data_IF_089273264523
#
_entry.id   IF_089273264523
#
_cell.length_a   1.000
_cell.length_b   1.000
_cell.length_c   1.000
_cell.angle_alpha   90.00
_cell.angle_beta   90.00
_cell.angle_gamma   90.00
#
_symmetry.space_group_name_H-M   'P 1'
#
loop_
_entity.id
_entity.type
_entity.pdbx_description
1 polymer ?
#
# COMPACT_ATOMS: atom_id res chain seq x y z
N UNK A 1 31.36 4.23 4.95
CA UNK A 1 30.28 4.40 5.32
C UNK A 1 29.96 3.43 6.30
N UNK A 2 30.04 3.12 7.37
CA UNK A 2 29.53 1.93 8.20
C UNK A 2 28.23 1.27 7.32
N UNK A 3 28.43 -0.02 7.42
CA UNK A 3 27.04 -0.99 6.49
C UNK A 3 26.07 -0.82 7.50
N UNK A 4 26.30 -0.57 8.66
CA UNK A 4 25.43 -0.38 9.94
C UNK A 4 24.29 0.74 9.05
N UNK A 5 24.84 1.89 8.49
CA UNK A 5 23.65 2.83 8.83
C UNK A 5 23.26 3.11 7.10
N UNK A 6 23.10 1.71 5.88
CA UNK A 6 22.38 1.80 5.01
C UNK A 6 21.04 1.85 5.70
N UNK A 7 20.33 2.80 4.74
CA UNK A 7 19.06 2.51 5.00
C UNK A 7 18.27 1.22 4.56
N UNK A 8 18.86 0.35 3.68
CA UNK A 8 18.30 -1.12 3.66
C UNK A 8 19.28 -1.73 3.68
N UNK A 9 18.92 -2.85 4.90
CA UNK A 9 20.31 -3.65 4.76
C UNK A 9 20.30 -5.07 4.24
N UNK A 10 21.11 -5.65 3.48
CA UNK A 10 20.88 -7.07 2.80
C UNK A 10 22.34 -7.58 3.18
N UNK A 11 21.04 -8.64 3.22
CA UNK A 11 22.30 -10.34 4.04
C UNK A 11 22.18 -11.72 3.29
N UNK A 12 23.16 -12.64 3.47
CA UNK A 12 22.31 -13.60 3.24
C UNK A 12 23.26 -14.92 4.17
N UNK A 13 22.32 -15.48 4.22
CA UNK A 13 22.63 -16.96 5.43
C UNK A 13 21.89 -18.09 5.55
N UNK A 14 22.50 -19.16 5.62
CA UNK A 14 21.39 -20.36 5.62
C UNK A 14 20.63 -20.67 4.71
N UNK A 15 20.83 -20.33 3.35
CA UNK A 15 19.91 -20.32 1.81
C UNK A 15 19.01 -19.06 2.25
N UNK A 16 18.98 -18.13 3.34
CA UNK A 16 18.29 -16.41 3.23
C UNK A 16 18.36 -15.74 2.88
N UNK A 17 18.09 -14.87 1.87
CA UNK A 17 18.19 -13.62 1.75
C UNK A 17 17.31 -12.69 2.46
N UNK A 18 18.32 -11.74 3.62
CA UNK A 18 17.48 -11.10 4.61
C UNK A 18 17.44 -9.35 4.10
N UNK A 19 16.23 -8.83 3.86
CA UNK A 19 15.92 -7.49 3.64
C UNK A 19 15.82 -6.89 4.63
N UNK A 20 16.41 -5.91 5.36
CA UNK A 20 15.71 -5.16 6.54
C UNK A 20 16.02 -3.46 6.20
N UNK A 21 14.45 -3.17 6.27
CA UNK A 21 14.24 -1.96 6.23
C UNK A 21 14.85 -1.33 7.08
N UNK A 22 15.88 0.06 6.98
CA UNK A 22 16.57 0.80 8.25
C UNK A 22 16.63 2.19 7.96
N UNK A 23 15.39 2.68 7.88
CA UNK A 23 15.12 4.14 8.38
C UNK A 23 14.02 3.87 9.30
N UNK A 24 14.44 4.27 10.96
CA UNK A 24 13.35 3.43 11.72
C UNK A 24 12.68 5.25 12.37
N UNK A 25 13.50 6.35 11.99
CA UNK A 25 13.02 7.81 12.50
C UNK A 25 12.06 8.04 10.98
N UNK A 26 11.85 7.58 10.18
CA UNK A 26 11.40 7.65 8.86
C UNK A 26 10.27 6.91 8.72
N UNK A 27 9.47 5.72 9.95
CA UNK A 27 8.87 5.32 9.84
C UNK A 27 9.11 3.82 8.44
N UNK A 28 10.58 3.58 8.45
CA UNK A 28 11.18 2.72 7.34
C UNK A 28 10.57 3.41 5.82
N UNK A 29 10.23 4.34 5.39
CA UNK A 29 9.25 5.08 4.51
C UNK A 29 10.07 4.94 2.81
N UNK A 30 9.79 4.17 1.96
CA UNK A 30 11.06 3.75 1.13
C UNK A 30 11.75 5.06 0.31
N UNK A 31 13.11 5.07 0.12
CA UNK A 31 13.60 6.38 -0.99
C UNK A 31 14.00 5.19 -2.13
N UNK A 32 14.57 6.19 -3.17
CA UNK A 32 14.80 5.93 -4.26
C UNK A 32 16.33 4.91 -4.15
N UNK A 33 16.89 4.87 -3.17
CA UNK A 33 17.99 4.57 -3.04
C UNK A 33 17.68 2.87 -2.31
N UNK A 34 16.52 2.96 -1.53
CA UNK A 34 15.66 1.94 -0.91
C UNK A 34 15.44 0.70 -1.93
N UNK A 35 15.15 1.17 -2.78
CA UNK A 35 13.86 0.58 -3.74
C UNK A 35 15.21 0.23 -4.96
N UNK A 36 16.42 0.44 -5.79
CA UNK A 36 17.14 0.60 -6.40
C UNK A 36 17.98 -0.90 -5.54
N UNK A 37 18.30 -0.63 -3.85
CA UNK A 37 19.38 -1.93 -3.20
C UNK A 37 18.09 -3.18 -3.16
N UNK A 38 17.21 -3.11 -3.04
CA UNK A 38 15.85 -4.15 -2.86
C UNK A 38 15.94 -4.81 -4.54
N UNK A 39 16.12 -4.03 -5.46
CA UNK A 39 15.99 -4.80 -7.06
C UNK A 39 17.26 -5.46 -7.23
N UNK A 40 18.17 -5.19 -6.85
CA UNK A 40 19.74 -5.66 -6.71
C UNK A 40 20.06 -6.52 -5.94
N UNK A 41 19.27 -6.57 -4.46
CA UNK A 41 19.37 -7.80 -3.99
C UNK A 41 18.55 -9.18 -4.57
N UNK A 42 17.52 -8.20 -5.20
CA UNK A 42 16.54 -9.16 -5.78
C UNK A 42 17.27 -9.85 -7.15
N UNK A 43 17.36 -9.60 -8.12
CA UNK A 43 18.62 -9.45 -9.05
C UNK A 43 19.19 -10.53 -8.71
N UNK A 44 20.11 -10.64 -7.92
CA UNK A 44 21.29 -11.13 -6.81
C UNK A 44 20.79 -12.98 -6.89
N UNK A 45 19.63 -12.53 -6.02
CA UNK A 45 19.33 -14.08 -5.29
C UNK A 45 18.29 -14.86 -5.97
N UNK A 46 16.96 -13.74 -7.24
CA UNK A 46 16.20 -15.13 -7.51
C UNK A 46 16.80 -16.00 -8.56
N UNK A 47 18.00 -15.78 -9.24
CA UNK A 47 18.53 -16.95 -9.99
C UNK A 47 19.28 -17.72 -9.00
N UNK A 48 19.95 -17.42 -7.66
CA UNK A 48 20.88 -18.13 -6.81
C UNK A 48 20.58 -19.47 -6.14
N UNK A 49 20.94 -21.00 -6.14
CA UNK A 49 20.00 -22.13 -6.18
C UNK A 49 20.09 -21.65 -4.25
N UNK A 50 21.79 -21.23 -3.80
CA UNK A 50 21.97 -21.15 -2.51
C UNK A 50 20.98 -20.40 -1.82
N UNK A 51 19.66 -19.15 -2.40
CA UNK A 51 19.31 -19.04 -1.63
C UNK A 51 17.94 -19.35 -1.85
N UNK A 52 16.79 -19.93 -0.66
CA UNK A 52 15.76 -20.76 -0.78
C UNK A 52 13.77 -19.68 -0.27
N UNK A 53 14.92 -18.82 0.13
CA UNK A 53 13.70 -17.65 0.83
C UNK A 53 14.26 -16.58 0.92
N UNK A 54 13.42 -15.81 0.55
CA UNK A 54 13.68 -13.76 1.09
C UNK A 54 12.82 -13.56 1.90
N UNK A 55 13.00 -12.97 3.08
CA UNK A 55 13.36 -12.46 4.34
C UNK A 55 12.79 -10.99 4.37
N UNK A 56 11.90 -9.91 4.18
CA UNK A 56 11.76 -8.71 4.37
C UNK A 56 10.98 -8.30 5.89
N UNK A 57 11.83 -7.48 6.89
CA UNK A 57 11.44 -6.81 8.02
C UNK A 57 11.48 -5.26 8.26
N UNK A 58 10.74 -4.37 9.03
CA UNK A 58 11.33 -3.31 9.16
C UNK A 58 11.72 -3.39 10.39
N UNK A 59 12.98 -2.35 10.27
CA UNK A 59 13.84 -1.95 11.96
C UNK A 59 13.17 -0.96 12.70
N UNK A 60 13.48 -1.35 14.26
CA UNK A 60 12.62 -0.04 15.21
C UNK A 60 11.38 -0.45 15.44
N UNK A 61 10.70 -1.48 15.11
CA UNK A 61 9.62 -1.90 16.28
C UNK A 61 8.18 -0.96 15.85
N UNK A 62 8.33 0.23 15.01
CA UNK A 62 7.04 0.81 15.07
C UNK A 62 6.35 1.20 14.09
N UNK A 63 7.10 0.54 12.95
CA UNK A 63 6.52 0.09 11.17
C UNK A 63 7.21 -0.76 10.61
N UNK A 64 6.79 -1.64 10.08
CA UNK A 64 7.25 -2.08 8.38
C UNK A 64 7.90 -1.24 7.87
N UNK A 65 6.54 -0.38 7.25
CA UNK A 65 6.79 0.72 5.99
C UNK A 65 6.15 1.49 5.91
N UNK A 66 5.82 2.87 5.83
CA UNK A 66 4.98 3.85 6.42
C UNK A 66 4.10 4.07 4.56
N UNK A 67 5.02 3.42 3.30
CA UNK A 67 4.72 3.81 2.22
C UNK A 67 6.52 4.47 1.53
N UNK A 68 5.96 4.74 0.35
CA UNK A 68 6.92 5.73 -0.28
C UNK A 68 7.34 7.76 0.18
N UNK A 69 8.49 7.80 0.18
CA UNK A 69 9.22 9.04 0.82
C UNK A 69 8.14 10.19 0.15
N UNK A 70 7.11 10.54 0.42
CA UNK A 70 5.96 11.27 -0.32
C UNK A 70 6.53 12.77 -0.26
N UNK A 71 7.53 13.04 0.80
CA UNK A 71 8.32 14.49 1.07
C UNK A 71 8.95 14.45 0.08
N UNK A 72 9.70 13.55 0.06
CA UNK A 72 10.78 14.00 -1.25
C UNK A 72 10.38 14.21 -2.23
N UNK A 73 9.04 12.95 -2.73
CA UNK A 73 8.42 13.16 -4.35
C UNK A 73 7.66 14.94 -4.34
N UNK A 74 7.13 15.62 -3.04
CA UNK A 74 6.67 16.70 -3.59
C UNK A 74 7.80 17.66 -3.52
N UNK A 75 9.00 17.63 -2.64
CA UNK A 75 9.91 18.32 -2.63
C UNK A 75 10.38 18.10 -4.57
N UNK A 76 11.12 17.10 -5.28
CA UNK A 76 11.44 16.95 -6.54
C UNK A 76 9.93 17.84 -7.39
N UNK A 77 9.24 17.54 -7.23
CA UNK A 77 8.15 18.65 -7.52
C UNK A 77 7.90 20.23 -7.67
N UNK A 78 7.81 20.90 -6.69
CA UNK A 78 8.63 21.92 -6.14
C UNK A 78 9.55 22.69 -6.86
N UNK A 79 10.70 21.67 -6.80
CA UNK A 79 12.06 22.20 -7.67
C UNK A 79 12.16 21.94 -8.84
N UNK A 80 10.56 21.67 -9.98
CA UNK A 80 10.80 21.28 -11.06
C UNK A 80 11.40 20.05 -11.86
N UNK A 81 11.35 18.86 -11.04
CA UNK A 81 12.52 17.90 -11.34
C UNK A 81 11.45 16.86 -11.24
N UNK A 82 10.01 16.82 -11.36
CA UNK A 82 9.10 15.95 -11.57
C UNK A 82 9.74 14.62 -12.18
N UNK A 83 10.20 14.48 -13.23
CA UNK A 83 10.39 12.88 -14.35
C UNK A 83 11.27 12.41 -13.06
N UNK A 84 11.77 12.72 -12.14
CA UNK A 84 12.78 12.21 -10.60
C UNK A 84 11.79 11.35 -10.37
N UNK A 85 10.50 12.21 -9.54
CA UNK A 85 9.74 11.61 -8.93
C UNK A 85 8.69 11.00 -10.28
N UNK A 86 8.68 10.31 -11.14
CA UNK A 86 8.27 9.10 -12.05
C UNK A 86 9.60 8.21 -12.19
N UNK A 87 10.64 8.63 -12.19
CA UNK A 87 11.69 7.74 -11.64
C UNK A 87 11.52 6.40 -11.06
N UNK A 88 11.02 7.43 -9.88
CA UNK A 88 11.09 6.63 -8.73
C UNK A 88 9.89 5.51 -8.25
N UNK A 89 8.77 6.29 -8.89
CA UNK A 89 7.58 5.13 -8.94
C UNK A 89 7.77 4.31 -9.89
N UNK A 90 8.52 4.35 -11.21
CA UNK A 90 8.46 3.82 -12.32
C UNK A 90 9.27 2.67 -11.61
N UNK A 91 10.13 2.63 -10.90
CA UNK A 91 10.98 1.75 -10.33
C UNK A 91 10.80 1.04 -9.96
N UNK A 92 9.93 1.64 -8.27
CA UNK A 92 9.32 0.93 -7.63
C UNK A 92 8.23 0.06 -8.37
N UNK A 93 7.18 0.40 -9.04
CA UNK A 93 6.66 -0.50 -9.60
C UNK A 93 7.07 -1.60 -10.24
N UNK A 94 8.34 -1.44 -10.99
CA UNK A 94 9.10 -2.58 -11.77
C UNK A 94 9.12 -3.59 -10.55
N UNK A 95 9.63 -3.23 -9.44
CA UNK A 95 10.04 -3.67 -8.09
C UNK A 95 9.45 -4.50 -8.03
N UNK A 96 7.89 -4.15 -7.48
CA UNK A 96 6.57 -4.92 -7.04
C UNK A 96 6.31 -6.01 -8.18
N UNK A 97 6.46 -5.59 -9.56
CA UNK A 97 6.30 -6.71 -10.35
C UNK A 97 7.30 -7.83 -10.46
N UNK A 98 8.47 -7.22 -10.01
CA UNK A 98 9.70 -8.78 -9.79
C UNK A 98 9.44 -9.34 -8.70
N UNK A 99 8.98 -9.04 -7.35
CA UNK A 99 8.24 -9.94 -6.20
C UNK A 99 7.26 -10.44 -6.60
N UNK A 100 6.36 -10.17 -7.54
CA UNK A 100 4.96 -11.31 -7.64
C UNK A 100 5.81 -12.23 -8.34
N UNK A 101 6.70 -12.44 -10.01
CA UNK A 101 7.07 -13.07 -10.49
C UNK A 101 8.08 -13.93 -9.81
N UNK A 102 8.42 -13.58 -8.47
CA UNK A 102 9.28 -14.29 -8.02
C UNK A 102 9.03 -15.69 -8.35
N UNK A 103 9.99 -16.57 -8.12
CA UNK A 103 9.51 -18.18 -7.68
C UNK A 103 9.95 -18.71 -6.43
N UNK A 104 10.54 -17.96 -5.91
CA UNK A 104 11.19 -18.31 -4.26
C UNK A 104 9.88 -17.78 -3.90
N UNK A 105 9.74 -18.08 -2.60
CA UNK A 105 8.79 -17.61 -1.19
C UNK A 105 9.78 -16.41 -0.78
N UNK A 106 8.98 -15.42 -1.18
CA UNK A 106 8.82 -13.96 -0.34
C UNK A 106 8.02 -13.78 1.03
N UNK A 107 8.61 -13.34 1.97
CA UNK A 107 7.85 -13.32 3.40
C UNK A 107 8.26 -12.03 3.76
N UNK A 108 7.30 -11.47 4.25
CA UNK A 108 7.55 -10.08 4.83
C UNK A 108 6.86 -10.06 6.31
N UNK A 109 7.69 -9.77 7.52
CA UNK A 109 7.04 -9.90 8.82
C UNK A 109 6.54 -8.53 8.88
N UNK A 110 5.40 -8.52 9.22
CA UNK A 110 4.37 -7.19 9.20
C UNK A 110 4.12 -6.77 10.52
N UNK A 111 5.21 -5.93 11.26
CA UNK A 111 4.61 -5.49 12.99
C UNK A 111 4.90 -4.32 12.41
N UNK A 112 3.50 -3.47 13.34
CA UNK A 112 3.59 -1.76 13.03
C UNK A 112 2.56 -2.00 11.63
N UNK A 113 3.20 -0.15 11.64
CA UNK A 113 2.56 0.39 10.30
C UNK A 113 3.20 -0.40 9.00
N UNK A 114 2.11 -0.26 7.80
CA UNK A 114 2.75 -1.07 6.90
C UNK A 114 1.40 -0.37 6.02
N UNK A 115 1.97 0.98 4.65
CA UNK A 115 1.11 1.78 3.91
C UNK A 115 1.49 2.25 2.62
N UNK A 116 0.78 2.13 1.27
CA UNK A 116 1.52 2.64 0.45
C UNK A 116 2.32 1.34 -0.31
N UNK A 117 3.83 2.35 -0.62
CA UNK A 117 4.91 1.58 -0.90
C UNK A 117 5.01 0.15 -0.16
N UNK A 118 5.18 0.36 1.33
CA UNK A 118 4.94 -0.63 2.13
C UNK A 118 4.12 -2.03 1.57
N UNK A 119 2.43 -2.02 1.37
CA UNK A 119 1.92 -2.87 1.01
C UNK A 119 2.19 -3.15 -0.15
N UNK A 120 3.32 -2.71 -1.61
CA UNK A 120 3.26 -2.42 -2.89
C UNK A 120 4.43 -3.63 -2.53
N UNK A 121 6.17 -3.35 -1.82
CA UNK A 121 6.92 -4.35 -1.35
C UNK A 121 6.48 -5.60 -0.49
N UNK A 122 5.57 -5.73 0.25
CA UNK A 122 4.38 -6.92 0.55
C UNK A 122 3.57 -7.92 0.28
N UNK A 123 2.37 -7.15 -0.73
CA UNK A 123 1.35 -7.59 -1.12
C UNK A 123 1.44 -8.60 -2.01
N UNK A 124 2.42 -8.41 -3.02
CA UNK A 124 2.74 -9.44 -4.03
C UNK A 124 3.64 -10.55 -4.05
N UNK A 125 4.15 -10.84 -2.19
CA UNK A 125 4.87 -11.51 -2.16
C UNK A 125 4.04 -12.91 -1.57
N UNK A 126 4.89 -13.92 -1.60
CA UNK A 126 4.18 -15.11 -0.72
C UNK A 126 3.37 -15.49 0.18
N UNK A 127 3.97 -14.69 1.49
CA UNK A 127 3.70 -14.96 3.02
C UNK A 127 3.97 -13.07 3.22
N UNK A 128 2.56 -12.96 4.22
CA UNK A 128 2.58 -11.72 4.49
C UNK A 128 2.32 -11.95 6.03
N UNK A 129 2.52 -12.10 6.82
CA UNK A 129 2.82 -12.00 8.15
C UNK A 129 2.58 -10.94 9.21
N UNK A 130 1.11 -11.55 9.91
CA UNK A 130 1.10 -10.19 10.46
C UNK A 130 0.95 -9.93 11.79
N UNK A 131 1.52 -8.99 12.86
CA UNK A 131 0.79 -9.17 14.27
C UNK A 131 -0.26 -8.41 14.62
N UNK A 132 -0.75 -8.53 15.90
CA UNK A 132 -1.86 -7.60 16.51
C UNK A 132 -1.17 -6.37 16.07
N UNK A 133 0.02 -5.91 16.19
CA UNK A 133 0.37 -4.17 15.98
C UNK A 133 0.18 -3.95 14.95
N UNK A 134 0.30 -4.43 13.77
CA UNK A 134 0.28 -4.52 12.38
C UNK A 134 -1.18 -3.52 12.13
N UNK A 135 -0.89 -2.33 11.26
CA UNK A 135 -1.43 -1.49 10.83
C UNK A 135 -1.75 -1.24 9.03
N UNK A 136 -2.92 -1.63 8.03
CA UNK A 136 -2.32 -1.78 7.09
C UNK A 136 -3.76 -1.04 6.72
N UNK A 137 -3.01 0.13 5.52
CA UNK A 137 -3.82 1.08 4.72
C UNK A 137 -3.17 1.24 3.57
N UNK A 138 -3.75 1.58 2.38
CA UNK A 138 -4.25 2.56 1.37
C UNK A 138 -4.42 4.06 1.27
N UNK A 139 -3.89 4.69 1.86
CA UNK A 139 -4.39 6.17 2.87
C UNK A 139 -4.13 7.35 1.17
N UNK A 140 -3.50 6.77 0.12
CA UNK A 140 -2.92 8.06 -0.71
C UNK A 140 -4.35 9.14 -1.26
N UNK A 141 -5.70 9.07 -1.32
CA UNK A 141 -6.27 9.88 -1.21
C UNK A 141 -6.48 10.62 -0.73
N UNK A 142 -5.95 11.15 0.86
CA UNK A 142 -5.84 11.64 1.67
C UNK A 142 -4.44 12.60 1.28
N UNK A 143 -3.74 12.50 0.07
CA UNK A 143 -2.84 13.23 0.06
C UNK A 143 -2.49 13.35 -1.76
N UNK A 144 -4.02 13.54 -2.06
CA UNK A 144 -4.12 14.03 -3.36
C UNK A 144 -3.48 12.87 -4.34
N UNK A 145 -3.19 11.58 -3.94
CA UNK A 145 -2.63 10.58 -4.74
C UNK A 145 -3.71 9.67 -5.14
N UNK A 146 -3.86 8.40 -5.60
CA UNK A 146 -4.42 7.15 -5.67
C UNK A 146 -3.87 5.49 -4.83
N UNK A 147 -4.56 4.72 -4.54
CA UNK A 147 -3.68 3.13 -4.45
C UNK A 147 -2.96 2.84 -5.32
N UNK A 148 -1.51 3.29 -5.73
CA UNK A 148 -0.81 2.39 -6.37
C UNK A 148 0.12 1.22 -6.13
N UNK A 149 1.07 0.88 -6.81
CA UNK A 149 2.11 -0.16 -6.42
C UNK A 149 1.61 -1.01 -6.79
N UNK A 150 0.33 -1.61 -7.24
CA UNK A 150 -0.07 -2.68 -7.39
C UNK A 150 -1.12 -2.77 -7.14
N UNK A 151 -1.33 -2.29 -6.29
CA UNK A 151 -2.79 -2.37 -4.88
C UNK A 151 -3.86 -2.60 -5.72
N UNK A 152 -4.31 -1.53 -6.89
CA UNK A 152 -5.57 -1.70 -7.63
C UNK A 152 -5.69 -3.36 -8.08
N UNK A 153 -4.74 -3.69 -8.39
CA UNK A 153 -5.03 -5.34 -8.88
C UNK A 153 -5.71 -6.00 -7.62
N UNK A 154 -4.77 -5.84 -6.51
CA UNK A 154 -5.51 -6.36 -4.79
C UNK A 154 -6.97 -6.43 -4.69
N UNK A 155 -7.47 -4.64 -4.66
CA UNK A 155 -8.47 -4.09 -4.26
C UNK A 155 -9.49 -4.39 -5.22
N UNK A 156 -9.34 -4.33 -6.09
CA UNK A 156 -10.51 -4.82 -7.69
C UNK A 156 -10.98 -6.26 -7.66
N UNK A 157 -9.92 -7.31 -6.78
CA UNK A 157 -10.61 -8.54 -6.86
C UNK A 157 -10.88 -9.01 -5.26
N UNK A 158 -11.31 -7.82 -4.46
CA UNK A 158 -11.47 -8.33 -2.80
C UNK A 158 -13.30 -8.74 -2.91
N UNK A 159 -13.92 -9.21 -2.02
CA UNK A 159 -15.21 -9.52 -2.38
C UNK A 159 -16.04 -8.52 -2.07
N UNK A 160 -16.96 -8.71 -3.18
CA UNK A 160 -18.06 -7.63 -2.85
C UNK A 160 -17.59 -6.42 -3.59
N UNK A 161 -17.70 -4.88 -2.93
CA UNK A 161 -17.20 -3.60 -2.48
C UNK A 161 -16.25 -3.35 -1.67
N UNK A 162 -15.79 -4.28 -1.05
CA UNK A 162 -14.30 -3.97 -0.07
C UNK A 162 -13.50 -3.20 -0.08
N UNK A 163 -12.83 -3.70 -2.22
CA UNK A 163 -11.75 -2.81 -2.59
C UNK A 163 -11.90 -1.29 -2.63
N UNK A 164 -13.11 -0.99 -2.82
CA UNK A 164 -13.87 -0.02 -3.02
C UNK A 164 -13.67 0.79 -1.59
N UNK A 165 -14.25 0.31 -0.91
CA UNK A 165 -14.10 0.97 0.19
C UNK A 165 -12.50 1.34 0.90
N UNK A 166 -11.81 0.32 0.82
CA UNK A 166 -10.73 0.72 1.50
C UNK A 166 -9.80 1.89 0.88
N UNK A 167 -9.71 1.40 -0.99
CA UNK A 167 -9.46 2.39 -1.97
C UNK A 167 -10.03 3.72 -1.66
N UNK A 168 -11.09 4.20 -1.73
CA UNK A 168 -11.41 5.60 -1.62
C UNK A 168 -11.19 6.08 -0.12
N UNK A 169 -11.06 5.09 1.01
CA UNK A 169 -11.31 5.66 2.60
C UNK A 169 -10.22 5.60 3.01
N UNK A 170 -9.16 5.15 2.61
CA UNK A 170 -8.05 4.72 3.39
C UNK A 170 -8.20 4.37 4.67
N UNK A 171 -8.96 3.31 4.89
CA UNK A 171 -9.88 2.22 6.17
C UNK A 171 -8.36 1.62 6.30
N UNK A 172 -8.23 1.30 7.73
CA UNK A 172 -7.01 0.71 8.33
C UNK A 172 -7.95 -0.53 8.90
N UNK A 173 -6.78 -1.30 8.37
CA UNK A 173 -6.81 -2.83 9.40
C UNK A 173 -6.06 -3.04 10.27
N UNK A 174 -6.34 -3.65 11.46
CA UNK A 174 -5.18 -4.29 12.15
C UNK A 174 -5.46 -5.95 12.33
N UNK A 175 -4.11 -5.97 12.30
CA UNK A 175 -3.88 -7.88 12.78
C UNK A 175 -4.62 -8.35 11.85
N UNK A 176 -5.03 -9.04 12.98
CA UNK A 176 -6.34 -10.49 12.02
C UNK A 176 -7.00 -9.78 11.04
N UNK A 177 -7.51 -8.46 10.95
CA UNK A 177 -8.50 -7.57 10.29
C UNK A 177 -7.34 -7.75 8.73
N UNK A 178 -6.45 -7.33 8.46
CA UNK A 178 -5.62 -7.42 7.25
C UNK A 178 -5.97 -9.05 6.42
N UNK A 179 -5.58 -10.12 7.43
CA UNK A 179 -6.20 -11.24 6.85
C UNK A 179 -7.02 -11.84 6.22
N UNK A 180 -8.20 -11.08 6.95
CA UNK A 180 -9.95 -11.04 6.58
C UNK A 180 -9.87 -10.49 5.36
N UNK A 181 -9.28 -9.24 5.41
CA UNK A 181 -9.00 -8.82 3.82
C UNK A 181 -8.72 -9.23 3.17
N UNK A 182 -7.55 -9.95 3.08
CA UNK A 182 -6.91 -10.39 2.29
C UNK A 182 -5.02 -9.68 1.90
N UNK A 183 -5.07 -8.74 2.35
CA UNK A 183 -3.82 -8.02 2.59
C UNK A 183 -3.07 -8.67 3.23
N UNK A 184 -3.08 -9.61 3.76
CA UNK A 184 -2.25 -10.59 4.71
C UNK A 184 -2.59 -11.70 4.38
N UNK A 185 -1.34 -12.56 4.72
CA UNK A 185 -2.10 -14.75 4.51
C UNK A 185 -2.18 -15.00 5.49
N UNK A 186 -1.37 -14.85 7.11
CA UNK A 186 -0.70 -15.36 7.97
C UNK A 186 -1.06 -14.27 9.38
N UNK A 187 -1.57 -14.46 10.47
CA UNK A 187 -1.43 -14.01 11.75
C UNK A 187 -1.35 -14.75 12.75
N UNK A 188 0.13 -13.91 13.33
CA UNK A 188 1.01 -14.87 14.50
C UNK A 188 1.18 -13.76 15.43
N UNK A 189 0.75 -14.16 16.74
CA UNK A 189 1.00 -13.60 17.84
C UNK A 189 2.13 -12.63 17.91
N UNK A 190 2.41 -11.56 18.39
CA UNK A 190 3.85 -10.90 18.49
C UNK A 190 4.72 -11.25 19.40
N UNK A 191 4.19 -11.92 20.50
CA UNK A 191 5.21 -12.55 21.41
C UNK A 191 5.97 -13.79 20.64
N UNK A 192 5.40 -14.29 19.97
CA UNK A 192 5.86 -15.17 19.05
C UNK A 192 6.55 -15.23 17.75
N UNK A 193 6.86 -13.97 17.44
CA UNK A 193 7.56 -13.25 16.33
C UNK A 193 8.85 -13.43 16.03
N UNK A 194 9.82 -13.15 17.39
CA UNK A 194 10.72 -13.27 17.70
C UNK A 194 11.17 -14.70 17.08
N UNK A 195 10.63 -16.02 18.05
CA UNK A 195 11.12 -17.00 17.45
C UNK A 195 10.80 -17.36 16.23
N UNK A 196 9.12 -16.90 15.47
CA UNK A 196 9.32 -17.00 14.20
C UNK A 196 10.44 -16.84 13.63
N UNK A 197 10.98 -15.42 13.59
CA UNK A 197 11.72 -14.97 12.77
C UNK A 197 13.37 -15.77 12.42
N UNK A 198 13.63 -16.40 13.68
CA UNK A 198 15.11 -17.18 13.97
C UNK A 198 14.90 -18.56 13.07
N UNK A 199 13.82 -18.86 13.46
CA UNK A 199 13.04 -20.39 12.65
C UNK A 199 13.25 -19.68 10.92
N UNK A 200 13.19 -18.55 10.63
CA UNK A 200 13.04 -18.42 9.06
C UNK A 200 14.23 -17.89 8.32
N UNK A 201 15.25 -17.22 9.65
CA UNK A 201 16.84 -16.96 9.28
C UNK A 201 17.34 -18.71 9.24
N UNK A 202 16.94 -19.65 9.92
CA UNK A 202 17.98 -21.00 9.58
C UNK A 202 17.15 -21.71 8.38
N UNK A 203 15.90 -20.79 7.67
CA UNK A 203 15.39 -21.44 6.17
C UNK A 203 14.86 -22.16 6.56
N UNK A 204 13.69 -22.27 7.84
CA UNK A 204 12.73 -22.86 7.61
C UNK A 204 11.24 -22.23 7.35
N UNK A 205 10.83 -22.34 6.53
CA UNK A 205 9.31 -21.65 5.80
C UNK A 205 8.43 -22.09 6.65
N UNK A 206 8.52 -23.73 6.92
CA UNK A 206 7.38 -24.74 7.76
C UNK A 206 7.00 -23.33 9.23
N UNK A 207 7.57 -23.07 9.61
CA UNK A 207 7.48 -22.58 10.69
C UNK A 207 6.57 -21.28 11.13
N UNK A 208 6.16 -20.99 9.66
CA UNK A 208 4.96 -19.56 9.67
C UNK A 208 3.45 -20.56 9.84
N UNK A 209 3.39 -22.00 9.16
CA UNK A 209 2.43 -22.62 9.36
C UNK A 209 2.04 -23.33 10.96
N UNK A 210 2.96 -23.23 11.77
CA UNK A 210 3.21 -24.12 12.80
C UNK A 210 2.98 -22.62 13.84
N UNK A 211 3.08 -21.50 13.57
CA UNK A 211 3.14 -20.52 14.58
C UNK A 211 1.68 -19.55 14.19
N UNK A 212 1.38 -19.85 13.02
CA UNK A 212 0.34 -18.90 12.55
C UNK A 212 -1.27 -19.44 13.28
N UNK A 213 -2.24 -18.56 13.77
CA UNK A 213 -3.46 -18.89 14.11
C UNK A 213 -4.66 -18.84 13.09
N UNK A 214 -5.45 -19.47 13.33
CA UNK A 214 -6.72 -19.13 12.51
C UNK A 214 -6.90 -17.76 13.53
N UNK A 215 -7.74 -17.24 12.06
CA UNK A 215 -8.58 -15.94 11.68
C UNK A 215 -9.48 -16.39 11.35
N UNK A 216 -10.73 -16.38 12.46
CA UNK A 216 -12.44 -16.19 12.42
C UNK A 216 -12.77 -15.30 11.66
N UNK A 217 -13.90 -15.28 11.15
CA UNK A 217 -14.43 -13.95 10.65
C UNK A 217 -14.62 -13.05 11.65
N UNK A 218 -14.42 -11.90 11.37
CA UNK A 218 -14.91 -10.47 12.59
C UNK A 218 -15.23 -9.61 11.78
N UNK A 219 -14.53 -8.58 12.27
CA UNK A 219 -15.41 -7.10 11.97
C UNK A 219 -15.38 -6.98 10.55
N UNK A 220 -14.63 -7.43 10.09
CA UNK A 220 -14.41 -6.76 8.35
C UNK A 220 -15.47 -7.71 7.64
N UNK A 221 -15.65 -9.00 8.19
CA UNK A 221 -17.36 -10.28 7.44
C UNK A 221 -17.98 -9.03 7.79
N UNK A 222 -18.31 -8.69 9.00
CA UNK A 222 -20.03 -8.03 9.88
C UNK A 222 -20.21 -6.66 9.10
N UNK A 223 -18.65 -6.03 8.94
CA UNK A 223 -19.31 -4.59 7.67
C UNK A 223 -19.19 -5.09 5.88
N UNK A 224 -18.84 -6.33 6.16
CA UNK A 224 -19.22 -6.13 4.05
C UNK A 224 -21.31 -6.26 4.28
N UNK A 225 -22.00 -6.07 4.46
CA UNK A 225 -22.98 -6.13 4.20
C UNK A 225 -23.58 -4.55 3.65
N UNK A 226 -23.20 -3.53 4.88
CA UNK A 226 -23.73 -2.18 4.70
C UNK A 226 -22.51 -1.65 3.74
N UNK A 227 -21.08 -2.19 3.32
CA UNK A 227 -19.80 -1.62 2.44
C UNK A 227 -21.02 -2.12 1.13
N UNK A 228 -21.24 -3.13 0.74
CA UNK A 228 -21.23 -4.03 -0.40
C UNK A 228 -23.08 -2.70 -1.00
N UNK A 229 -23.45 -2.58 0.22
CA UNK A 229 -24.89 -1.96 0.07
C UNK A 229 -24.44 -0.10 -0.66
N UNK A 230 -23.47 0.62 0.14
CA UNK A 230 -22.69 1.62 -0.33
C UNK A 230 -22.08 1.96 -1.04
N UNK A 231 -20.63 1.13 -1.42
CA UNK A 231 -19.51 1.41 -1.74
C UNK A 231 -19.88 0.55 -3.29
N UNK A 232 -20.63 -0.13 -3.23
CA UNK A 232 -21.03 -1.17 -4.94
C UNK A 232 -22.40 -0.22 -5.32
N UNK A 233 -22.21 0.98 -5.08
CA UNK A 233 -23.50 1.86 -6.08
C UNK A 233 -23.27 2.59 -7.46
N UNK A 234 -21.65 2.00 -7.95
CA UNK A 234 -21.24 1.70 -9.05
C UNK A 234 -20.74 3.54 -9.73
N UNK A 235 -20.92 4.61 -8.99
CA UNK A 235 -20.21 5.79 -9.17
C UNK A 235 -19.81 6.28 -7.50
N UNK A 236 -19.03 7.71 -7.48
CA UNK A 236 -18.88 8.51 -6.51
C UNK A 236 -20.16 9.11 -6.19
N UNK A 237 -20.97 10.20 -6.86
CA UNK A 237 -21.97 10.40 -6.84
C UNK A 237 -23.31 9.65 -6.04
N UNK A 238 -23.07 8.09 -6.40
CA UNK A 238 -24.00 7.03 -6.19
C UNK A 238 -23.49 6.58 -4.54
N UNK A 239 -22.56 6.01 -4.35
CA UNK A 239 -21.56 5.90 -3.02
C UNK A 239 -22.09 7.23 -2.07
N UNK A 240 -21.95 8.54 -2.10
CA UNK A 240 -22.35 9.02 -1.78
C UNK A 240 -24.05 9.56 -1.21
N UNK A 241 -24.61 9.42 -2.04
CA UNK A 241 -26.23 9.14 -1.98
C UNK A 241 -26.54 8.04 -0.98
N UNK A 242 -25.93 6.90 -1.01
CA UNK A 242 -25.81 5.48 -0.74
C UNK A 242 -25.62 5.90 0.97
N UNK A 243 -24.20 6.37 1.56
CA UNK A 243 -23.84 6.57 2.57
C UNK A 243 -24.89 7.78 3.38
N UNK A 244 -25.25 8.89 2.32
CA UNK A 244 -26.07 9.43 3.10
C UNK A 244 -27.95 8.80 3.29
N UNK A 245 -28.16 7.77 2.60
CA UNK A 245 -29.38 7.29 3.20
C UNK A 245 -29.13 6.00 4.21
N UNK A 246 -28.11 5.77 4.42
CA UNK A 246 -28.29 4.18 5.67
C UNK A 246 -27.42 5.49 6.90
N UNK A 247 -28.82 5.33 7.75
CA UNK A 247 -28.67 5.80 8.58
C UNK A 247 -28.27 5.26 10.30
N UNK A 248 -26.64 5.23 9.80
CA UNK A 248 -26.09 4.54 10.96
C UNK A 248 -24.57 5.28 11.07
N UNK A 249 -23.79 5.25 12.09
CA UNK A 249 -22.81 6.01 12.58
C UNK A 249 -21.56 6.10 11.46
N UNK A 250 -21.29 4.43 11.34
CA UNK A 250 -20.39 4.02 10.54
C UNK A 250 -20.69 5.01 9.05
N UNK A 251 -21.78 4.91 8.53
CA UNK A 251 -21.97 5.82 7.43
C UNK A 251 -21.77 7.12 6.91
N UNK A 252 -22.40 7.71 8.48
CA UNK A 252 -21.71 9.22 8.42
C UNK A 252 -20.09 9.18 8.41
N UNK A 253 -19.36 8.68 9.29
CA UNK A 253 -18.36 8.49 9.36
C UNK A 253 -17.46 8.56 8.25
N UNK A 254 -17.68 7.27 7.29
CA UNK A 254 -16.91 7.26 5.50
C UNK A 254 -17.68 8.11 5.25
N UNK A 255 -18.43 8.93 4.82
CA UNK A 255 -18.79 10.22 4.22
C UNK A 255 -18.10 10.90 4.71
N UNK A 256 -18.01 11.36 6.00
CA UNK A 256 -17.03 12.61 6.36
C UNK A 256 -15.92 12.70 5.93
N UNK A 257 -14.73 11.42 5.76
CA UNK A 257 -13.93 10.74 5.20
C UNK A 257 -14.00 11.07 4.15
N UNK A 258 -15.03 10.65 2.76
CA UNK A 258 -15.00 11.14 1.57
C UNK A 258 -15.39 13.06 0.97
N UNK A 259 -15.71 13.61 2.07
CA UNK A 259 -16.05 14.42 1.67
C UNK A 259 -14.58 15.54 2.51
N UNK A 260 -13.63 14.58 3.00
CA UNK A 260 -12.02 15.81 3.68
C UNK A 260 -11.17 14.96 2.07
N UNK A 261 -11.01 14.14 1.47
CA UNK A 261 -9.87 13.66 0.74
C UNK A 261 -10.33 14.36 -0.43
N UNK A 262 -9.26 14.03 -1.33
CA UNK A 262 -9.03 14.65 -2.32
C UNK A 262 -9.99 14.44 -3.74
N UNK A 263 -11.28 15.28 -3.96
CA UNK A 263 -12.30 14.62 -5.04
C UNK A 263 -11.74 13.85 -6.10
N UNK A 264 -10.82 14.93 -6.78
CA UNK A 264 -10.29 13.96 -8.02
C UNK A 264 -9.32 12.72 -7.72
N UNK A 265 -9.38 12.64 -6.59
CA UNK A 265 -8.48 11.35 -6.58
C UNK A 265 -9.29 9.93 -5.80
N UNK A 266 -10.62 10.62 -5.28
CA UNK A 266 -12.17 9.55 -5.20
C UNK A 266 -12.09 9.15 -6.86
N UNK A 267 -12.58 9.62 -7.63
CA UNK A 267 -13.27 9.61 -9.01
C UNK A 267 -11.72 8.89 -10.06
N UNK A 268 -10.46 9.28 -9.72
CA UNK A 268 -9.38 8.06 -10.07
C UNK A 268 -9.45 7.17 -9.75
N UNK A 269 -9.23 6.41 -8.25
CA UNK A 269 -8.92 5.72 -7.65
C UNK A 269 -10.47 4.83 -8.09
N UNK A 270 -11.88 5.23 -8.08
CA UNK A 270 -12.77 4.45 -8.52
C UNK A 270 -13.03 3.70 -10.18
N UNK A 271 -12.59 4.90 -11.01
CA UNK A 271 -11.76 4.45 -11.91
C UNK A 271 -10.83 3.64 -12.46
N UNK A 272 -10.19 3.73 -11.71
CA UNK A 272 -9.28 2.50 -11.84
C UNK A 272 -9.09 1.41 -11.39
N UNK A 273 -9.95 1.17 -10.22
CA UNK A 273 -10.67 -0.11 -9.43
C UNK A 273 -11.46 -0.85 -10.44
N UNK A 274 -12.35 0.00 -11.46
CA UNK A 274 -13.16 -0.50 -12.20
C UNK A 274 -12.33 -1.24 -13.54
N UNK A 275 -11.31 -0.38 -13.81
CA UNK A 275 -10.88 -1.10 -15.42
C UNK A 275 -9.34 -2.16 -14.39
N UNK A 276 -9.45 -2.55 -13.41
CA UNK A 276 -7.99 -3.51 -12.79
C UNK A 276 -8.81 -4.64 -13.01
N UNK A 277 -10.33 -4.53 -12.44
CA UNK A 277 -10.66 -5.94 -12.94
C UNK A 277 -10.28 -6.72 -13.87
N UNK A 278 -10.36 -6.05 -15.21
CA UNK A 278 -9.94 -6.75 -16.80
C UNK A 278 -8.66 -6.56 -17.12
N UNK A 279 -7.72 -6.48 -16.01
CA UNK A 279 -6.05 -6.66 -16.23
C UNK A 279 -5.52 -7.50 -15.34
N UNK A 280 -4.27 -7.95 -15.73
CA UNK A 280 -3.70 -8.71 -14.73
C UNK A 280 -2.79 -7.77 -13.71
N UNK A 281 -1.85 -8.21 -13.23
CA UNK A 281 -1.08 -7.50 -11.84
C UNK A 281 0.23 -6.87 -13.10
N UNK A 282 0.99 -6.79 -14.04
CA UNK A 282 1.53 -6.02 -15.45
C UNK A 282 0.74 -5.09 -15.83
N UNK A 283 -0.92 -5.45 -16.14
CA UNK A 283 -1.10 -4.74 -16.65
C UNK A 283 -1.86 -3.19 -15.75
N UNK A 284 -2.45 -3.89 -14.32
CA UNK A 284 -2.23 -2.90 -13.31
C UNK A 284 -1.14 -1.89 -12.72
N UNK A 285 -0.05 -2.58 -12.74
CA UNK A 285 1.38 -1.80 -12.54
C UNK A 285 1.39 -0.53 -13.59
N UNK A 286 1.55 -1.19 -15.34
CA UNK A 286 1.51 -0.15 -16.26
C UNK A 286 0.48 0.90 -16.19
N UNK A 287 -1.00 0.43 -16.11
CA UNK A 287 -1.79 1.93 -15.40
C UNK A 287 -1.33 2.52 -14.34
N UNK A 288 -1.17 2.11 -13.53
CA UNK A 288 -0.36 3.13 -12.01
C UNK A 288 0.38 4.06 -12.52
N UNK A 289 1.28 3.52 -13.14
CA UNK A 289 2.46 4.33 -14.21
C UNK A 289 2.08 5.24 -15.02
N UNK A 290 1.12 4.75 -15.60
CA UNK A 290 0.73 5.90 -16.56
C UNK A 290 -0.30 7.12 -15.71
N UNK A 291 -1.07 6.67 -15.11
CA UNK A 291 -1.58 7.74 -13.71
C UNK A 291 -0.76 8.12 -13.46
N UNK A 292 0.36 7.94 -12.45
CA UNK A 292 1.52 8.61 -11.71
C UNK A 292 1.60 9.94 -12.79
N UNK A 293 1.76 9.78 -14.08
CA UNK A 293 2.68 10.94 -15.05
C UNK A 293 1.41 11.67 -15.30
N UNK A 294 0.31 11.43 -15.45
CA UNK A 294 -0.70 12.32 -15.09
C UNK A 294 -1.34 13.16 -13.23
N UNK A 295 -1.57 11.99 -12.52
CA UNK A 295 -2.12 12.87 -11.39
C UNK A 295 -0.90 13.45 -10.60
N UNK A 296 0.64 13.18 -10.45
CA UNK A 296 1.10 13.67 -9.38
C UNK A 296 1.63 14.98 -9.93
N UNK A 297 1.67 15.51 -11.51
CA UNK A 297 1.83 17.01 -11.77
C UNK A 297 0.31 17.50 -11.13
N UNK A 298 -0.42 17.12 -11.15
CA UNK A 298 -1.70 17.82 -10.22
C UNK A 298 -1.90 18.72 -9.11
N UNK A 299 -2.54 19.61 -8.67
CA UNK A 299 -2.02 20.04 -7.59
C UNK A 299 -2.20 20.00 -5.91
N UNK A 300 -3.06 18.77 -6.37
CA UNK A 300 -3.74 18.14 -5.03
C UNK A 300 -2.73 17.20 -4.31
N UNK A 301 -1.68 16.71 -5.30
CA UNK A 301 -0.53 15.67 -5.14
C UNK A 301 0.22 16.55 -3.69
N UNK A 302 0.84 17.44 -4.47
CA UNK A 302 1.51 18.82 -3.71
C UNK A 302 0.93 19.18 -2.25
N UNK A 303 -0.23 19.60 -2.55
CA UNK A 303 -1.16 20.03 -1.26
C UNK A 303 -1.44 18.71 -0.27
N UNK A 304 -1.54 18.18 -0.53
CA UNK A 304 -1.93 16.81 0.32
C UNK A 304 -0.78 16.67 1.20
N UNK A 305 0.30 16.43 0.19
CA UNK A 305 1.87 16.34 1.47
C UNK A 305 1.92 17.53 2.11
N UNK A 306 1.77 18.64 1.86
CA UNK A 306 1.86 19.48 2.23
C UNK A 306 1.18 19.96 3.49
N UNK A 307 -0.04 20.12 3.16
CA UNK A 307 -1.24 20.01 4.25
C UNK A 307 -1.24 18.92 5.48
N UNK A 308 -0.68 17.27 5.54
CA UNK A 308 -0.64 16.21 6.14
C UNK A 308 0.64 16.27 7.04
N UNK A 309 1.87 16.16 5.97
CA UNK A 309 3.15 16.21 6.27
C UNK A 309 4.10 17.31 6.35
N UNK A 310 4.06 18.09 5.71
CA UNK A 310 4.93 19.11 6.01
C UNK A 310 4.32 20.14 7.05
N UNK A 311 3.64 21.16 6.97
CA UNK A 311 2.70 22.17 7.78
C UNK A 311 2.08 21.35 8.35
N UNK A 312 1.45 20.50 8.29
CA UNK A 312 0.85 19.66 9.51
C UNK A 312 -0.44 20.33 9.94
N UNK A 313 -1.33 20.96 9.21
CA UNK A 313 -2.67 22.03 9.22
C UNK A 313 -3.90 21.03 9.33
N UNK A 314 -3.31 19.98 8.47
CA UNK A 314 -4.84 18.84 8.16
C UNK A 314 -5.37 19.68 7.27
N UNK A 315 -5.57 20.76 6.68
CA UNK A 315 -6.48 21.56 5.82
C UNK A 315 -6.45 21.59 4.47
N UNK A 316 -6.19 20.66 3.90
CA UNK A 316 -5.84 21.02 2.37
C UNK A 316 -7.08 21.51 1.63
N UNK A 317 -5.84 22.04 0.50
CA UNK A 317 -7.00 22.83 -0.51
C UNK A 317 -7.00 22.40 -1.91
N UNK A 318 -8.54 21.65 -1.57
CA UNK A 318 -8.36 20.53 -2.79
C UNK A 318 -8.68 21.77 -4.20
N UNK A 319 -7.80 20.71 -5.21
CA UNK A 319 -8.93 21.54 -6.86
C UNK A 319 -9.54 20.53 -7.71
N UNK A 320 -10.46 20.24 -7.86
CA UNK A 320 -11.41 21.21 -7.38
C UNK A 320 -12.40 20.65 -6.00
N UNK A 321 -12.61 22.22 -5.17
CA UNK A 321 -12.77 21.81 -3.85
C UNK A 321 -13.40 20.51 -3.10
N UNK A 322 -14.44 19.97 -4.26
CA UNK A 322 -15.66 19.40 -3.99
C UNK A 322 -15.85 17.97 -4.93
N UNK A 323 -17.00 17.38 -4.49
CA UNK A 323 -17.01 15.93 -5.71
C UNK A 323 -17.80 16.63 -6.07
N UNK A 324 -18.56 17.63 -6.16
CA UNK A 324 -19.89 17.56 -7.05
C UNK A 324 -19.16 18.62 -8.04
N UNK A 325 -17.83 19.19 -8.02
CA UNK A 325 -16.95 20.54 -8.75
C UNK A 325 -16.21 19.46 -10.11
N UNK A 326 -15.58 17.91 -9.52
CA UNK A 326 -15.04 17.22 -10.50
C UNK A 326 -15.75 17.15 -12.04
N UNK A 327 -14.79 17.41 -12.57
CA UNK A 327 -14.97 17.33 -14.38
C UNK A 327 -15.00 16.02 -14.79
N UNK A 328 -15.43 15.08 -15.50
CA UNK A 328 -15.71 14.00 -16.42
C UNK A 328 -14.65 14.26 -17.35
N UNK A 329 -14.48 15.00 -17.99
CA UNK A 329 -12.80 15.34 -18.69
C UNK A 329 -11.81 15.15 -18.26
N UNK A 330 -11.55 15.99 -17.11
CA UNK A 330 -10.62 16.01 -16.06
C UNK A 330 -10.22 14.78 -15.62
N UNK A 331 -10.43 13.86 -15.18
CA UNK A 331 -10.84 12.61 -14.69
C UNK A 331 -10.17 11.56 -16.53
N UNK A 332 -11.49 11.43 -17.34
CA UNK A 332 -11.14 11.02 -18.86
C UNK A 332 -9.23 11.04 -19.44
N UNK A 333 -8.98 12.25 -19.09
CA UNK A 333 -8.16 12.72 -19.97
C UNK A 333 -6.70 12.34 -18.73
N UNK A 334 -6.74 11.83 -17.78
CA UNK A 334 -5.84 11.45 -16.92
C UNK A 334 -5.84 9.77 -17.17
N UNK A 335 -6.46 9.42 -17.77
CA UNK A 335 -6.53 7.69 -17.98
C UNK A 335 -5.72 7.32 -19.97
N UNK A 336 -5.77 8.51 -20.45
CA UNK A 336 -5.37 8.76 -22.18
C UNK A 336 -6.53 8.91 -22.85
#
# INVERSE_FOLDING_TARGET
MDMTDAPLLATQANGVGHLRLNRPRALNALDHAMVRAMARALDTWRDDPAIRLILLEGEGGRAFCAGGDVRQGRQMLVEGNGAALIDFLAEEYALNGAIAALEKPWVSLIDGVCMGGGIGVSVHGSHRVVTEHALLAMPETTIGLFPDVGSSFVLSRMPGAMGEWLGLTGARLRGAEAVEAGFATHFVPREALPALREALLAGDIGAIGRTAQPVPPGPVAALRPVVDRCFGAGSIPAIVAALEAEETDWAQEQLAVLRRVSPTSLFVTHEMLRLARGLDLPGCLAMDLALARSVTPYPDFAEGVRALLVDKDNAPRWTPPSIEDVSPTTIQAMFG
#
